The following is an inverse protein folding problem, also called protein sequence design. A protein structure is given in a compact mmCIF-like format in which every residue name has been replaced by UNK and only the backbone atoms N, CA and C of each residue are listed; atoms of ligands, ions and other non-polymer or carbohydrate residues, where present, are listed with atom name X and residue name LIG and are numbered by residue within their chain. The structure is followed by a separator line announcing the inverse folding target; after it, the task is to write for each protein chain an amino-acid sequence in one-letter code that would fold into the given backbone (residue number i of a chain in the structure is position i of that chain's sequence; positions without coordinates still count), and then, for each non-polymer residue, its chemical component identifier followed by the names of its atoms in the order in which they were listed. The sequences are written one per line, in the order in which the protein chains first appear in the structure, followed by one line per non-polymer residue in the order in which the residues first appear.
data_IF_472270571072
#
_entry.id   IF_472270571072
#
_cell.length_a   1.000
_cell.length_b   1.000
_cell.length_c   1.000
_cell.angle_alpha   90.00
_cell.angle_beta   90.00
_cell.angle_gamma   90.00
#
_symmetry.space_group_name_H-M   'P 1'
#
loop_
_entity.id
_entity.type
_entity.pdbx_description
1 polymer ?
#
# COMPACT_ATOMS: atom_id res chain seq x y z
N UNK A 1 -0.63 -0.08 -17.60
CA UNK A 1 -1.20 -0.42 -18.64
C UNK A 1 -2.30 0.38 -19.01
N UNK A 2 -3.23 1.55 -17.88
CA UNK A 2 -4.03 2.72 -18.15
C UNK A 2 -3.42 3.66 -17.98
N UNK A 3 -2.15 3.99 -17.41
CA UNK A 3 -1.68 4.91 -17.06
C UNK A 3 -2.52 6.09 -15.96
N UNK A 4 -3.44 5.00 -15.31
CA UNK A 4 -4.25 5.71 -14.53
C UNK A 4 -3.50 5.88 -13.02
N UNK A 5 -3.78 7.23 -12.14
CA UNK A 5 -3.18 7.51 -11.39
C UNK A 5 -4.18 6.99 -9.81
N UNK A 6 -4.42 6.45 -9.29
CA UNK A 6 -5.73 6.01 -7.90
C UNK A 6 -5.21 6.66 -7.17
N UNK A 7 -6.15 6.90 -6.09
CA UNK A 7 -5.65 7.69 -4.86
C UNK A 7 -5.81 6.44 -3.96
N UNK A 8 -4.57 6.31 -3.12
CA UNK A 8 -4.05 5.38 -2.06
C UNK A 8 -4.77 6.16 -1.01
N UNK A 9 -5.15 5.22 -0.32
CA UNK A 9 -5.36 5.19 1.14
C UNK A 9 -4.37 4.84 2.31
N UNK A 10 -3.64 5.14 3.26
CA UNK A 10 -2.94 5.31 4.10
C UNK A 10 -3.85 4.75 5.55
N UNK A 11 -3.64 2.75 6.35
CA UNK A 11 -3.97 3.05 7.58
C UNK A 11 -2.93 3.53 8.31
N UNK A 12 -3.49 4.13 9.56
CA UNK A 12 -2.56 4.30 10.39
C UNK A 12 -3.20 4.18 11.86
N UNK A 13 -2.22 3.67 13.13
CA UNK A 13 -2.99 3.43 14.40
C UNK A 13 -2.63 4.67 15.30
N UNK A 14 -3.46 5.43 15.84
CA UNK A 14 -3.51 6.42 16.91
C UNK A 14 -2.11 5.81 17.99
N UNK A 15 -0.83 6.52 17.40
CA UNK A 15 0.13 5.82 18.83
C UNK A 15 0.99 6.62 18.21
N UNK A 16 2.01 7.00 19.48
CA UNK A 16 3.28 7.67 20.14
C UNK A 16 4.16 7.79 18.05
N UNK A 17 4.33 6.82 18.00
CA UNK A 17 5.44 6.38 16.84
C UNK A 17 4.84 7.51 15.57
N UNK A 18 3.28 6.59 15.02
CA UNK A 18 2.72 7.57 14.27
C UNK A 18 3.10 8.95 14.20
N UNK A 19 2.48 9.44 15.85
CA UNK A 19 2.33 10.96 16.07
C UNK A 19 3.72 11.32 15.15
N UNK A 20 4.98 11.21 16.40
CA UNK A 20 6.60 11.61 15.89
C UNK A 20 6.85 11.52 14.57
N UNK A 21 5.88 10.83 13.83
CA UNK A 21 6.51 10.40 12.07
C UNK A 21 5.98 11.12 11.22
N UNK A 22 4.46 11.35 11.23
CA UNK A 22 3.95 12.08 10.23
C UNK A 22 3.99 12.53 9.59
N UNK A 23 4.96 13.85 10.19
CA UNK A 23 5.26 15.04 8.93
C UNK A 23 6.33 14.81 8.14
N UNK A 24 7.08 14.10 9.11
CA UNK A 24 8.51 13.21 7.82
C UNK A 24 7.46 12.05 6.65
N UNK A 25 6.56 11.74 7.13
CA UNK A 25 6.03 10.66 6.38
C UNK A 25 5.38 11.47 5.11
N UNK A 26 4.84 12.70 5.38
CA UNK A 26 3.80 13.47 4.35
C UNK A 26 5.27 13.66 3.70
N UNK A 27 5.92 14.55 4.01
CA UNK A 27 7.08 15.25 3.51
C UNK A 27 7.61 14.20 2.57
N UNK A 28 8.07 12.98 2.72
CA UNK A 28 8.37 12.04 1.95
C UNK A 28 7.47 12.13 0.70
N UNK A 29 6.27 12.16 0.56
CA UNK A 29 5.49 11.32 -0.25
C UNK A 29 5.39 12.73 -1.20
N UNK A 30 5.24 14.02 -1.14
CA UNK A 30 5.76 15.24 -1.42
C UNK A 30 6.70 15.09 -2.41
N UNK A 31 7.91 14.97 -1.89
CA UNK A 31 9.23 14.99 -2.22
C UNK A 31 9.18 13.81 -2.84
N UNK A 32 8.27 13.24 -3.31
CA UNK A 32 8.13 12.10 -4.28
C UNK A 32 6.93 11.86 -5.62
N UNK A 33 6.68 13.20 -5.73
CA UNK A 33 5.80 13.66 -6.69
C UNK A 33 4.22 13.14 -6.03
N UNK A 34 4.27 12.91 -4.89
CA UNK A 34 2.36 12.61 -4.44
C UNK A 34 1.80 13.76 -4.33
N UNK A 35 0.89 13.64 -4.17
CA UNK A 35 -0.57 15.14 -3.47
C UNK A 35 -1.30 14.22 -2.18
N UNK A 36 -1.26 14.74 -1.09
CA UNK A 36 -1.93 14.61 0.02
C UNK A 36 -3.63 15.34 -0.23
N UNK A 37 -4.81 13.70 -0.06
CA UNK A 37 -6.15 14.35 -0.16
C UNK A 37 -6.72 13.77 1.17
N UNK A 38 -7.59 14.41 1.26
CA UNK A 38 -8.71 13.76 1.95
C UNK A 38 -9.57 12.02 1.71
N UNK A 39 -9.49 10.95 3.35
CA UNK A 39 -9.53 9.92 2.99
C UNK A 39 -10.52 9.83 1.98
N UNK A 40 -11.72 10.75 2.43
CA UNK A 40 -13.27 10.29 2.02
C UNK A 40 -13.34 11.27 0.61
N UNK A 41 -12.68 11.79 -0.17
CA UNK A 41 -12.19 11.87 -1.46
C UNK A 41 -11.18 11.20 -2.58
N UNK A 42 -10.58 10.38 -1.46
CA UNK A 42 -10.19 9.52 -2.53
C UNK A 42 -11.09 7.65 -2.89
N UNK A 43 -12.00 7.86 -1.28
CA UNK A 43 -12.87 7.03 -1.05
C UNK A 43 -13.83 6.81 -2.81
N UNK A 44 -13.69 8.37 -3.60
CA UNK A 44 -14.81 8.51 -4.47
C UNK A 44 -14.32 7.47 -5.72
N UNK A 45 -12.97 7.17 -5.80
CA UNK A 45 -12.42 6.46 -6.77
C UNK A 45 -13.27 5.12 -7.03
N UNK A 46 -13.87 4.92 -8.30
CA UNK A 46 -14.66 3.58 -8.73
C UNK A 46 -13.91 2.37 -8.62
N UNK A 47 -12.38 2.14 -8.26
CA UNK A 47 -11.84 1.04 -8.20
C UNK A 47 -12.30 0.43 -6.47
N UNK A 48 -12.72 1.14 -5.50
CA UNK A 48 -13.36 0.71 -4.28
C UNK A 48 -14.60 0.50 -3.95
N UNK A 49 -15.22 0.39 -5.68
CA UNK A 49 -16.48 -0.44 -5.98
C UNK A 49 -15.98 -1.92 -5.84
N UNK A 50 -15.06 -2.04 -6.54
CA UNK A 50 -14.43 -3.56 -6.94
C UNK A 50 -14.28 -4.57 -6.03
N UNK A 51 -14.89 -5.78 -6.63
CA UNK A 51 -15.50 -7.05 -5.31
C UNK A 51 -14.74 -7.81 -5.77
N UNK A 52 -13.15 -8.18 -5.68
CA UNK A 52 -12.03 -9.42 -6.21
C UNK A 52 -12.93 -10.72 -5.62
N UNK A 53 -12.95 -11.53 -6.55
CA UNK A 53 -13.74 -12.90 -6.26
C UNK A 53 -12.14 -14.04 -5.59
N UNK A 54 -11.63 -13.49 -4.72
CA UNK A 54 -10.52 -14.25 -4.04
C UNK A 54 -10.41 -14.16 -2.46
N UNK A 55 -9.84 -14.96 -2.01
CA UNK A 55 -9.99 -15.11 -0.47
C UNK A 55 -9.67 -14.43 -0.10
N UNK A 56 -10.33 -13.73 0.71
CA UNK A 56 -9.54 -12.42 1.68
C UNK A 56 -8.69 -13.00 2.53
N UNK A 57 -7.64 -12.18 2.32
CA UNK A 57 -6.58 -12.73 3.32
C UNK A 57 -6.04 -11.45 4.02
N UNK A 58 -6.70 -10.59 4.01
CA UNK A 58 -6.32 -9.17 4.19
C UNK A 58 -5.39 -8.22 3.64
N UNK A 59 -5.21 -8.51 2.33
CA UNK A 59 -4.16 -7.34 1.14
C UNK A 59 -5.02 -6.62 1.40
N UNK A 60 -4.45 -5.68 0.22
CA UNK A 60 -4.99 -4.50 -0.34
C UNK A 60 -5.72 -4.73 -1.68
N UNK A 61 -6.73 -4.21 -1.96
CA UNK A 61 -7.83 -4.24 -3.25
C UNK A 61 -6.65 -4.17 -4.43
N UNK A 62 -5.61 -3.84 -4.37
CA UNK A 62 -4.88 -3.55 -5.90
C UNK A 62 -4.38 -4.92 -5.51
N UNK A 63 -3.87 -5.57 -4.68
CA UNK A 63 -3.20 -6.65 -4.70
C UNK A 63 -3.88 -8.06 -5.09
N UNK A 64 -5.82 -7.73 -4.34
CA UNK A 64 -6.48 -9.02 -4.69
C UNK A 64 -6.75 -9.13 -6.39
N UNK A 65 -7.10 -7.38 -6.71
CA UNK A 65 -7.16 -7.46 -8.13
C UNK A 65 -6.32 -8.14 -9.02
N UNK A 66 -5.29 -7.85 -8.59
CA UNK A 66 -3.59 -8.27 -9.42
C UNK A 66 -3.95 -9.96 -9.53
N UNK A 67 -4.39 -10.31 -7.96
CA UNK A 67 -4.30 -11.88 -8.28
C UNK A 67 -5.20 -12.94 -8.69
N UNK A 68 -6.21 -11.96 -8.71
CA UNK A 68 -7.66 -11.91 -9.56
C UNK A 68 -7.50 -12.13 -11.23
N UNK A 69 -7.16 -10.91 -11.53
CA UNK A 69 -6.59 -11.00 -13.23
C UNK A 69 -5.28 -12.19 -13.34
N UNK A 70 -4.71 -12.99 -12.46
CA UNK A 70 -3.69 -14.03 -13.08
C UNK A 70 -2.91 -13.43 -13.81
N UNK A 71 -2.62 -12.03 -14.04
CA UNK A 71 -1.25 -11.50 -14.97
C UNK A 71 0.15 -11.57 -13.98
N UNK A 72 0.03 -11.04 -12.99
CA UNK A 72 1.22 -10.54 -12.42
C UNK A 72 1.39 -12.03 -11.19
N UNK A 73 1.25 -13.39 -12.00
CA UNK A 73 1.43 -14.18 -11.13
C UNK A 73 3.05 -14.45 -10.58
N UNK A 74 4.00 -14.43 -11.78
CA UNK A 74 5.40 -14.15 -11.76
C UNK A 74 6.18 -13.32 -11.08
N UNK A 75 5.49 -11.84 -10.41
CA UNK A 75 5.95 -11.27 -9.81
C UNK A 75 5.14 -10.42 -8.62
N UNK A 76 4.04 -10.99 -8.34
CA UNK A 76 2.97 -10.58 -7.42
C UNK A 76 3.58 -11.22 -6.19
N UNK A 77 3.71 -10.54 -5.24
CA UNK A 77 4.22 -11.04 -3.70
C UNK A 77 3.25 -11.27 -2.55
N UNK A 78 3.44 -12.09 -2.19
CA UNK A 78 2.58 -12.13 -0.72
C UNK A 78 2.85 -11.11 0.48
N UNK A 79 1.77 -9.81 0.64
CA UNK A 79 1.94 -8.97 1.59
C UNK A 79 2.37 -9.72 3.29
N UNK A 80 2.23 -10.60 3.47
CA UNK A 80 2.44 -10.63 4.63
C UNK A 80 3.81 -11.67 4.81
N UNK A 81 5.04 -11.48 4.12
CA UNK A 81 6.03 -12.14 3.92
C UNK A 81 6.69 -11.56 4.98
N UNK A 82 7.32 -12.36 5.78
CA UNK A 82 7.76 -12.95 7.37
C UNK A 82 9.22 -12.17 6.89
N UNK A 83 10.00 -12.09 8.29
CA UNK A 83 11.59 -11.38 8.35
C UNK A 83 12.58 -12.03 7.42
N UNK A 84 12.49 -13.25 6.44
CA UNK A 84 13.41 -13.85 5.76
C UNK A 84 13.63 -12.87 4.47
N UNK A 85 12.56 -11.75 4.18
CA UNK A 85 12.63 -11.38 3.28
C UNK A 85 13.45 -9.53 3.73
N UNK A 86 13.01 -8.96 4.80
CA UNK A 86 13.40 -7.89 5.25
C UNK A 86 14.63 -8.04 5.64
N UNK A 87 15.06 -9.03 6.31
CA UNK A 87 16.43 -9.19 7.18
C UNK A 87 17.28 -9.10 6.40
N UNK A 88 17.63 -9.59 5.21
CA UNK A 88 19.19 -8.81 4.44
C UNK A 88 19.53 -7.06 4.38
N UNK A 89 18.09 -6.64 4.05
CA UNK A 89 18.31 -5.25 4.20
C UNK A 89 18.24 -4.40 5.28
N UNK A 90 17.55 -5.23 6.38
CA UNK A 90 17.69 -4.31 7.76
C UNK A 90 18.82 -4.38 8.40
N UNK A 91 19.38 -5.80 8.19
CA UNK A 91 20.77 -6.12 9.17
C UNK A 91 21.82 -4.99 7.74
N UNK A 92 21.92 -4.57 6.52
CA UNK A 92 22.87 -3.97 6.20
C UNK A 92 22.33 -2.16 6.30
N UNK A 93 21.28 -2.13 7.02
CA UNK A 93 21.07 -0.76 7.34
C UNK A 93 21.33 -0.50 9.31
N UNK A 94 21.63 -2.04 9.65
CA UNK A 94 22.46 -2.34 11.44
C UNK A 94 21.02 -1.96 12.04
N UNK A 95 19.64 -2.40 11.49
CA UNK A 95 18.41 -2.55 12.06
C UNK A 95 18.19 -3.95 12.72
#
# INVERSE_FOLDING_TARGET
LTNRRIHHVILLHHNLAAVLFLDDLIKHFKDNGWEVTDADQAYEDAIYTETPNTIPAGESLIWALARMSGRFEKVLRYPAEDGEYEKPWMDKLGL
#
